data_IF_062976183029
#
_entry.id   IF_062976183029
#
_cell.length_a   1.000
_cell.length_b   1.000
_cell.length_c   1.000
_cell.angle_alpha   90.00
_cell.angle_beta   90.00
_cell.angle_gamma   90.00
#
_symmetry.space_group_name_H-M   'P 1'
#
loop_
_entity.id
_entity.type
_entity.pdbx_description
1 polymer ?
#
# COMPACT_ATOMS: atom_id res chain seq x y z
N UNK A 1 15.67 8.94 9.80
CA UNK A 1 15.39 8.86 8.55
C UNK A 1 16.02 9.47 7.21
N UNK A 2 16.19 8.54 6.40
CA UNK A 2 17.29 9.18 5.22
C UNK A 2 16.04 9.54 3.93
N UNK A 3 16.58 11.02 3.60
CA UNK A 3 15.72 11.22 2.16
C UNK A 3 14.61 10.32 1.28
N UNK A 4 14.95 9.12 1.37
CA UNK A 4 14.92 8.45 0.05
C UNK A 4 14.21 7.41 0.36
N UNK A 5 13.54 6.86 1.92
CA UNK A 5 12.97 5.54 2.26
C UNK A 5 11.81 6.00 2.23
N UNK A 6 11.16 7.35 1.40
CA UNK A 6 9.71 7.58 1.23
C UNK A 6 9.35 7.59 0.24
N UNK A 7 10.44 6.75 -1.02
CA UNK A 7 9.86 6.17 -2.49
C UNK A 7 9.64 5.02 -2.75
N UNK A 8 8.30 4.62 -3.09
CA UNK A 8 7.86 3.55 -3.17
C UNK A 8 7.95 3.12 -4.91
N UNK A 9 8.56 2.50 -5.50
CA UNK A 9 7.94 2.44 -7.05
C UNK A 9 7.61 1.28 -7.17
N UNK A 10 6.32 1.42 -8.18
CA UNK A 10 5.04 0.67 -8.75
C UNK A 10 5.53 -0.01 -10.03
N UNK A 11 5.61 -1.05 -10.34
CA UNK A 11 5.55 -1.72 -11.73
C UNK A 11 4.49 -1.78 -12.15
N UNK A 12 4.44 -1.26 -13.54
CA UNK A 12 3.05 -1.51 -14.17
C UNK A 12 3.18 -2.49 -15.06
N UNK A 13 2.38 -2.60 -16.05
CA UNK A 13 2.11 -3.51 -17.45
C UNK A 13 3.18 -2.80 -18.43
N UNK A 14 4.20 -3.67 -18.98
CA UNK A 14 5.12 -3.69 -20.11
C UNK A 14 6.61 -2.91 -19.03
N UNK A 15 6.76 -3.13 -18.32
CA UNK A 15 8.08 -2.63 -17.56
C UNK A 15 7.79 -0.91 -17.08
N UNK A 16 7.03 0.18 -17.56
CA UNK A 16 6.71 0.89 -17.07
C UNK A 16 6.69 1.10 -15.64
N UNK A 17 7.23 2.11 -15.06
CA UNK A 17 7.68 2.28 -13.25
C UNK A 17 7.23 3.52 -13.06
N UNK A 18 6.32 3.40 -12.09
CA UNK A 18 5.88 4.52 -11.30
C UNK A 18 6.39 5.15 -9.93
N UNK A 19 6.86 5.94 -9.76
CA UNK A 19 7.59 6.77 -8.17
C UNK A 19 6.40 7.23 -7.69
N UNK A 20 6.34 6.92 -6.20
CA UNK A 20 5.04 7.68 -5.19
C UNK A 20 6.08 7.68 -4.09
N UNK A 21 5.44 9.42 -3.49
CA UNK A 21 5.77 9.49 -2.57
C UNK A 21 4.68 8.96 -1.43
N UNK A 22 5.99 8.29 -0.10
CA UNK A 22 4.67 8.19 0.72
C UNK A 22 4.82 9.43 1.88
N UNK A 23 4.43 10.44 1.54
CA UNK A 23 4.21 12.08 2.36
C UNK A 23 3.66 11.60 3.97
N UNK A 24 3.41 10.82 4.21
CA UNK A 24 2.96 10.33 5.67
C UNK A 24 3.69 9.76 6.45
N UNK A 25 4.42 10.39 7.20
CA UNK A 25 6.07 9.84 8.06
C UNK A 25 5.40 8.46 9.14
N UNK A 26 4.10 8.43 9.91
CA UNK A 26 3.75 6.95 9.98
C UNK A 26 3.22 5.97 9.24
N UNK A 27 3.15 6.23 8.17
CA UNK A 27 3.19 5.26 7.22
C UNK A 27 4.20 4.80 6.57
N UNK A 28 5.44 5.49 6.89
CA UNK A 28 6.75 4.95 6.73
C UNK A 28 7.11 4.37 8.09
N UNK A 29 6.80 4.69 9.10
CA UNK A 29 7.11 4.35 10.55
C UNK A 29 6.81 2.88 10.72
N UNK A 30 4.95 2.46 10.16
CA UNK A 30 4.51 1.27 10.42
C UNK A 30 4.81 0.53 9.20
N UNK A 31 5.76 0.66 7.48
CA UNK A 31 6.13 -0.34 7.46
C UNK A 31 7.55 -0.61 7.73
N UNK A 32 8.12 -0.12 8.15
CA UNK A 32 9.70 -0.17 8.38
C UNK A 32 9.86 -1.46 10.24
N UNK A 33 8.99 -1.01 10.29
CA UNK A 33 8.34 -1.96 11.71
C UNK A 33 7.77 -3.21 11.16
N UNK A 34 6.81 -3.16 10.12
CA UNK A 34 6.43 -4.27 9.72
C UNK A 34 7.91 -5.20 9.07
N UNK A 35 8.33 -4.58 7.91
CA UNK A 35 9.74 -4.99 7.68
C UNK A 35 10.73 -5.90 8.28
N UNK A 36 10.79 -5.21 9.36
CA UNK A 36 12.00 -5.36 10.56
C UNK A 36 11.30 -6.76 11.11
N UNK A 37 10.07 -6.73 11.78
CA UNK A 37 9.23 -7.66 12.38
C UNK A 37 9.15 -8.87 11.35
N UNK A 38 9.17 -8.66 10.52
CA UNK A 38 9.05 -9.80 9.19
C UNK A 38 10.56 -10.73 8.88
N UNK A 39 11.84 -9.98 9.17
CA UNK A 39 12.92 -9.76 9.13
C UNK A 39 13.51 -10.06 7.70
N UNK A 40 12.64 -9.36 6.66
CA UNK A 40 12.83 -8.97 5.31
C UNK A 40 13.77 -8.41 4.77
N UNK A 41 13.92 -9.14 3.93
CA UNK A 41 15.87 -8.93 2.97
C UNK A 41 15.74 -8.71 1.70
N UNK A 42 14.77 -9.59 1.05
CA UNK A 42 14.02 -9.47 -0.49
C UNK A 42 12.56 -9.88 -0.54
N UNK A 43 11.78 -9.90 -1.80
CA UNK A 43 10.83 -10.45 -2.39
C UNK A 43 9.53 -9.88 -2.11
N UNK A 44 8.21 -10.28 -2.08
CA UNK A 44 7.06 -9.47 -1.76
C UNK A 44 6.91 -8.78 -0.78
N UNK A 45 6.65 -7.66 -1.09
CA UNK A 45 6.11 -6.70 0.11
C UNK A 45 5.26 -7.33 1.18
N UNK A 46 4.09 -7.92 0.87
CA UNK A 46 3.44 -8.14 1.73
C UNK A 46 3.03 -9.93 1.24
N UNK A 47 2.99 -10.87 2.31
CA UNK A 47 2.76 -11.86 1.78
C UNK A 47 1.45 -12.65 2.73
N UNK A 48 1.30 -13.65 2.12
CA UNK A 48 0.23 -14.59 2.65
C UNK A 48 1.01 -15.62 3.36
N UNK A 49 0.67 -15.18 4.96
CA UNK A 49 0.96 -16.14 5.97
C UNK A 49 -0.38 -17.58 6.13
N UNK A 50 -1.30 -17.38 5.95
CA UNK A 50 -2.23 -18.36 5.95
C UNK A 50 -1.90 -19.95 5.56
N UNK A 51 -1.29 -19.83 4.53
CA UNK A 51 -1.07 -21.29 3.88
C UNK A 51 0.82 -21.73 3.56
N UNK A 52 1.67 -21.28 4.96
CA UNK A 52 3.01 -21.65 4.60
C UNK A 52 3.99 -21.36 3.46
N UNK A 53 3.51 -20.99 2.42
CA UNK A 53 4.23 -20.28 1.59
C UNK A 53 4.15 -19.17 1.15
N UNK A 54 5.14 -18.53 1.76
CA UNK A 54 5.07 -17.05 1.89
C UNK A 54 4.92 -15.84 0.59
N UNK A 55 4.67 -16.63 -0.35
CA UNK A 55 4.20 -16.16 -1.79
C UNK A 55 3.46 -14.57 -1.76
N UNK A 56 3.38 -13.75 -2.92
CA UNK A 56 2.76 -12.56 -2.83
C UNK A 56 1.02 -12.44 -2.27
N UNK A 57 0.70 -11.71 -1.37
CA UNK A 57 -0.38 -11.02 -1.40
C UNK A 57 -1.64 -11.35 -2.62
N UNK A 58 -2.25 -12.26 -2.55
CA UNK A 58 -3.17 -12.03 -4.08
C UNK A 58 -4.14 -10.82 -3.43
N UNK A 59 -4.33 -10.55 -4.80
CA UNK A 59 -5.61 -9.14 -4.54
C UNK A 59 -7.03 -9.65 -3.93
N UNK A 60 -7.52 -10.95 -4.14
CA UNK A 60 -8.63 -11.46 -3.54
C UNK A 60 -8.50 -11.63 -1.77
N UNK A 61 -7.50 -11.70 -1.58
CA UNK A 61 -6.69 -11.58 -0.02
C UNK A 61 -6.57 -10.28 0.75
N UNK A 62 -6.33 -8.89 -0.05
CA UNK A 62 -6.28 -7.44 -0.09
C UNK A 62 -7.77 -7.40 -0.04
N UNK A 63 -8.77 -7.79 -0.91
CA UNK A 63 -10.25 -7.61 -1.01
C UNK A 63 -11.15 -8.34 0.39
N UNK A 64 -10.49 -9.00 0.80
CA UNK A 64 -11.00 -10.00 1.98
C UNK A 64 -10.94 -9.05 3.30
N UNK A 65 -9.55 -8.75 3.13
CA UNK A 65 -9.08 -7.90 4.46
C UNK A 65 -9.73 -6.32 4.47
N UNK A 66 -9.83 -5.71 3.20
CA UNK A 66 -11.21 -4.27 3.11
C UNK A 66 -12.26 -5.00 3.83
N UNK A 67 -12.80 -5.81 3.38
CA UNK A 67 -14.53 -6.55 3.53
C UNK A 67 -14.20 -6.42 5.11
N UNK A 68 -13.41 -6.77 5.77
CA UNK A 68 -13.36 -7.20 7.12
C UNK A 68 -13.03 -5.98 8.26
N UNK A 69 -12.52 -4.91 7.39
CA UNK A 69 -12.22 -3.64 7.92
C UNK A 69 -13.32 -2.62 8.06
N UNK A 70 -13.86 -2.44 6.75
CA UNK A 70 -15.14 -1.31 6.42
C UNK A 70 -16.24 -2.02 7.26
N UNK A 71 -16.30 -3.29 7.53
CA UNK A 71 -17.44 -4.12 8.25
C UNK A 71 -17.33 -3.44 9.72
N UNK A 72 -15.81 -3.75 10.40
CA UNK A 72 -15.52 -2.94 11.71
C UNK A 72 -15.16 -1.47 12.26
N UNK A 73 -15.00 -0.93 10.76
CA UNK A 73 -15.26 0.54 10.80
C UNK A 73 -16.56 1.14 10.20
N UNK A 74 -18.25 0.02 9.92
CA UNK A 74 -19.28 0.52 9.65
C UNK A 74 -18.90 1.58 8.32
N UNK A 75 -17.79 1.95 7.43
CA UNK A 75 -17.71 2.39 6.02
C UNK A 75 -18.77 1.48 5.62
N UNK A 76 -19.24 2.37 4.17
CA UNK A 76 -20.10 1.88 3.46
C UNK A 76 -19.01 1.91 1.71
N UNK A 77 -17.87 1.55 1.48
CA UNK A 77 -16.89 1.68 0.71
C UNK A 77 -16.21 0.71 -0.42
N UNK A 78 -15.78 0.55 -1.43
CA UNK A 78 -15.03 -0.09 -2.11
C UNK A 78 -13.55 0.38 -1.70
N UNK A 79 -12.53 -0.92 -2.06
CA UNK A 79 -11.34 -0.62 -1.97
C UNK A 79 -10.73 0.03 -2.76
N UNK A 80 -11.69 0.67 -4.42
CA UNK A 80 -10.85 1.07 -5.19
C UNK A 80 -11.77 2.31 -4.90
N UNK A 81 -12.46 2.97 -4.14
CA UNK A 81 -13.04 4.26 -3.56
C UNK A 81 -12.08 4.77 -3.02
N UNK A 82 -10.86 4.20 -2.24
CA UNK A 82 -9.70 4.38 -1.08
C UNK A 82 -8.84 5.42 -2.36
N UNK A 83 -8.72 4.34 -3.43
CA UNK A 83 -8.00 4.94 -4.59
C UNK A 83 -8.06 6.68 -4.93
N UNK A 84 -9.13 6.58 -5.52
CA UNK A 84 -10.22 7.65 -5.52
C UNK A 84 -10.01 9.10 -5.01
N UNK A 85 -10.97 8.57 -3.60
CA UNK A 85 -10.52 9.47 -2.83
C UNK A 85 -9.32 10.41 -2.39
N UNK A 86 -7.69 9.20 -2.29
CA UNK A 86 -6.50 9.55 -2.13
C UNK A 86 -6.30 10.66 -3.69
N UNK A 87 -6.70 9.98 -4.52
CA UNK A 87 -6.39 10.98 -6.05
C UNK A 87 -7.39 12.14 -5.88
N UNK A 88 -8.65 12.63 -5.21
CA UNK A 88 -9.08 13.48 -4.82
C UNK A 88 -8.28 14.61 -3.93
N UNK A 89 -7.99 14.09 -2.71
CA UNK A 89 -7.42 15.06 -2.09
C UNK A 89 -5.97 15.55 -2.72
N UNK A 90 -5.06 14.74 -3.46
CA UNK A 90 -4.29 15.17 -3.75
C UNK A 90 -4.30 16.21 -4.96
N UNK A 91 -5.40 16.21 -5.28
CA UNK A 91 -5.87 17.23 -6.65
C UNK A 91 -6.15 18.50 -5.67
N UNK A 92 -6.88 18.36 -4.53
CA UNK A 92 -7.77 19.40 -3.93
C UNK A 92 -6.41 20.06 -2.96
N UNK A 93 -5.44 19.31 -2.63
CA UNK A 93 -4.04 19.97 -2.24
C UNK A 93 -3.15 20.52 -3.11
N UNK A 94 -3.47 20.46 -3.89
CA UNK A 94 -2.65 21.63 -5.40
C UNK A 94 -1.69 20.94 -5.95
N UNK A 95 -1.24 19.53 -5.94
CA UNK A 95 -0.92 18.59 -7.07
C UNK A 95 -1.47 17.98 -8.28
N UNK A 96 -0.31 18.87 -9.63
CA UNK A 96 -0.96 18.49 -11.05
C UNK A 96 -1.07 17.27 -11.08
N UNK A 97 -1.87 16.82 -12.02
CA UNK A 97 -2.24 16.03 -12.66
C UNK A 97 -1.54 14.92 -14.16
N UNK A 98 -0.41 16.32 -14.51
CA UNK A 98 0.23 16.07 -15.13
C UNK A 98 1.60 14.63 -15.43
#
# INVERSE_FOLDING_TARGET
>A
MTRDDEHVTILGKSGHRRTVLLDDPSVVAMLRRYLRARGYRHGPLFRAEKNHVGGPLRYASARALWTKYRKKAQVNATIHQLRHVHATELVNAGMSLE
#
